data_IF_025761859675
#
_entry.id   IF_025761859675
#
_cell.length_a   1.000
_cell.length_b   1.000
_cell.length_c   1.000
_cell.angle_alpha   90.00
_cell.angle_beta   90.00
_cell.angle_gamma   90.00
#
_symmetry.space_group_name_H-M   'P 1'
#
loop_
_entity.id
_entity.type
_entity.pdbx_description
1 polymer ?
#
# COMPACT_ATOMS: atom_id res chain seq x y z
N UNK A 1 -29.81 23.74 -45.29
CA UNK A 1 -29.40 23.74 -46.21
C UNK A 1 -28.16 22.62 -45.58
N UNK A 2 -28.03 21.33 -45.73
CA UNK A 2 -27.45 20.29 -46.58
C UNK A 2 -25.59 20.54 -46.54
N UNK A 3 -25.03 19.47 -45.84
CA UNK A 3 -24.80 18.29 -46.41
C UNK A 3 -24.00 17.79 -44.99
N UNK A 4 -24.48 16.52 -44.25
CA UNK A 4 -24.72 15.41 -44.16
C UNK A 4 -23.19 14.80 -44.97
N UNK A 5 -21.85 14.22 -44.25
CA UNK A 5 -20.64 12.90 -44.94
C UNK A 5 -20.82 12.31 -43.80
N UNK A 6 -21.37 10.72 -44.42
CA UNK A 6 -21.10 9.59 -44.16
C UNK A 6 -19.58 8.97 -44.25
N UNK A 7 -18.77 8.73 -43.70
CA UNK A 7 -17.78 7.41 -44.01
C UNK A 7 -17.83 6.10 -42.90
N UNK A 8 -18.62 4.94 -43.81
CA UNK A 8 -18.68 3.92 -43.56
C UNK A 8 -17.51 2.97 -43.64
N UNK A 9 -17.13 2.29 -42.61
CA UNK A 9 -15.78 1.57 -42.52
C UNK A 9 -16.25 0.43 -42.22
N UNK A 10 -16.96 -0.54 -42.77
CA UNK A 10 -16.86 -1.83 -42.46
C UNK A 10 -15.75 -2.30 -42.35
N UNK A 11 -15.04 -3.54 -41.55
CA UNK A 11 -14.20 -4.20 -41.22
C UNK A 11 -14.52 -5.43 -40.44
N UNK A 12 -15.24 -6.39 -41.50
CA UNK A 12 -15.41 -7.80 -41.27
C UNK A 12 -14.21 -8.33 -40.78
N UNK A 13 -13.86 -9.54 -40.46
CA UNK A 13 -13.12 -10.50 -40.48
C UNK A 13 -13.19 -11.44 -39.10
N UNK A 14 -13.76 -12.81 -39.92
CA UNK A 14 -13.74 -14.22 -39.81
C UNK A 14 -14.13 -14.49 -38.68
N UNK A 15 -14.66 -15.06 -38.33
CA UNK A 15 -14.85 -16.24 -36.70
C UNK A 15 -14.94 -17.48 -38.08
N UNK A 16 -13.44 -18.09 -37.04
CA UNK A 16 -12.84 -19.57 -37.17
C UNK A 16 -13.93 -20.13 -35.60
N UNK A 17 -14.52 -21.09 -36.21
CA UNK A 17 -15.19 -21.86 -35.61
C UNK A 17 -14.16 -23.22 -35.71
N UNK A 18 -13.45 -23.15 -34.20
CA UNK A 18 -12.97 -24.95 -34.32
C UNK A 18 -13.65 -25.58 -33.79
N UNK A 19 -14.34 -26.98 -34.64
CA UNK A 19 -15.36 -28.18 -33.09
C UNK A 19 -13.79 -28.66 -32.52
N UNK A 20 -13.84 -28.73 -31.26
CA UNK A 20 -13.37 -29.28 -30.25
C UNK A 20 -14.10 -30.32 -30.06
N UNK A 21 -14.16 -31.97 -30.81
CA UNK A 21 -14.96 -33.14 -30.63
C UNK A 21 -13.82 -33.65 -28.90
N UNK A 22 -14.45 -33.21 -27.25
CA UNK A 22 -14.18 -34.40 -27.08
C UNK A 22 -14.65 -35.86 -26.36
N UNK A 23 -14.35 -37.01 -26.83
CA UNK A 23 -15.15 -38.28 -26.89
C UNK A 23 -15.34 -38.15 -24.87
N UNK A 24 -16.18 -39.34 -24.63
CA UNK A 24 -16.27 -39.74 -23.43
C UNK A 24 -15.09 -40.73 -22.93
N UNK A 25 -13.60 -40.32 -22.01
CA UNK A 25 -13.56 -41.28 -21.38
C UNK A 25 -13.63 -40.90 -20.13
N UNK A 26 -14.30 -41.84 -19.14
CA UNK A 26 -14.09 -42.00 -17.77
C UNK A 26 -12.56 -41.66 -17.53
N UNK A 27 -12.43 -41.33 -16.99
CA UNK A 27 -11.17 -41.03 -15.41
C UNK A 27 -11.38 -40.42 -14.27
N UNK A 28 -10.52 -41.13 -13.63
CA UNK A 28 -11.13 -40.99 -12.21
C UNK A 28 -10.68 -39.53 -11.70
N UNK A 29 -10.90 -38.78 -10.32
CA UNK A 29 -10.93 -37.37 -10.09
C UNK A 29 -9.68 -37.22 -9.62
N UNK A 30 -8.60 -36.45 -10.23
CA UNK A 30 -7.25 -35.96 -9.25
C UNK A 30 -7.65 -34.88 -8.63
N UNK A 31 -8.40 -34.15 -8.87
CA UNK A 31 -8.48 -33.20 -9.00
C UNK A 31 -8.43 -32.14 -6.76
N UNK A 32 -8.54 -33.24 -6.19
CA UNK A 32 -8.40 -33.02 -4.45
C UNK A 32 -6.93 -33.23 -4.40
N UNK A 33 -5.63 -34.26 -5.06
CA UNK A 33 -4.50 -34.46 -4.54
C UNK A 33 -3.48 -33.29 -5.65
N UNK A 34 -4.08 -32.58 -6.76
CA UNK A 34 -3.32 -31.55 -7.08
C UNK A 34 -2.91 -30.08 -6.96
N UNK A 35 -4.01 -29.67 -6.14
CA UNK A 35 -4.17 -27.97 -5.01
C UNK A 35 -3.36 -28.87 -3.71
N UNK A 36 -2.79 -29.38 -3.24
CA UNK A 36 -2.91 -30.14 -2.01
C UNK A 36 -0.98 -30.29 -2.09
N UNK A 37 -0.80 -30.41 -3.72
CA UNK A 37 0.78 -30.42 -4.18
C UNK A 37 1.05 -29.15 -3.95
N UNK A 38 0.55 -28.28 -4.36
CA UNK A 38 0.14 -26.88 -4.95
C UNK A 38 0.77 -25.98 -3.92
N UNK A 39 0.00 -26.17 -2.79
CA UNK A 39 0.16 -26.00 -1.68
C UNK A 39 1.11 -26.39 -0.60
N UNK A 40 1.63 -27.51 -0.85
CA UNK A 40 2.93 -27.33 -0.42
C UNK A 40 4.39 -27.37 -0.89
N UNK A 41 4.18 -27.53 -2.14
CA UNK A 41 5.15 -27.16 -3.08
C UNK A 41 5.36 -25.30 -3.25
N UNK A 42 4.21 -24.83 -2.91
CA UNK A 42 4.05 -23.22 -2.64
C UNK A 42 4.71 -22.52 -1.26
N UNK A 43 4.45 -23.53 -0.41
CA UNK A 43 4.98 -23.44 0.90
C UNK A 43 6.92 -23.64 0.51
N UNK A 44 7.15 -24.69 -0.22
CA UNK A 44 8.41 -25.35 -0.08
C UNK A 44 9.13 -24.09 -0.92
N UNK A 45 9.14 -23.59 -2.18
CA UNK A 45 9.55 -23.06 -3.52
C UNK A 45 10.12 -21.13 -2.96
N UNK A 46 9.05 -20.86 -1.09
CA UNK A 46 9.46 -19.43 -0.70
C UNK A 46 10.97 -19.92 0.49
N UNK A 47 10.93 -21.02 0.86
CA UNK A 47 12.57 -21.38 1.18
C UNK A 47 13.93 -20.97 0.89
N UNK A 48 14.31 -20.39 0.15
CA UNK A 48 15.25 -20.56 -0.74
C UNK A 48 15.63 -19.40 -1.59
N UNK A 49 15.62 -18.43 -0.65
CA UNK A 49 16.22 -16.98 -1.17
C UNK A 49 16.53 -16.14 -0.04
N UNK A 50 17.38 -16.33 0.56
CA UNK A 50 18.33 -15.65 2.04
C UNK A 50 18.99 -14.17 1.50
N UNK A 51 17.60 -13.41 1.52
CA UNK A 51 17.70 -11.86 1.24
C UNK A 51 17.01 -11.33 2.34
N UNK A 52 16.80 -12.13 3.77
CA UNK A 52 15.84 -11.59 4.37
C UNK A 52 15.15 -10.19 4.53
N UNK A 53 14.19 -9.81 5.22
CA UNK A 53 13.80 -8.20 5.70
C UNK A 53 15.29 -8.09 7.14
N UNK A 54 16.43 -8.13 6.73
CA UNK A 54 17.43 -7.91 7.72
C UNK A 54 16.71 -6.81 8.60
N UNK A 55 16.65 -5.77 8.05
CA UNK A 55 16.17 -4.47 8.77
C UNK A 55 15.20 -4.51 9.68
N UNK A 56 14.12 -5.15 9.73
CA UNK A 56 12.73 -5.35 10.56
C UNK A 56 13.15 -5.22 12.16
N UNK A 57 14.23 -5.74 12.69
CA UNK A 57 15.07 -6.61 13.76
C UNK A 57 15.86 -5.64 14.95
N UNK A 58 15.99 -4.07 14.43
CA UNK A 58 16.77 -3.42 15.66
C UNK A 58 16.17 -2.03 15.83
N UNK A 59 14.77 -1.35 15.36
CA UNK A 59 14.94 -0.09 16.12
C UNK A 59 13.05 -0.11 16.15
N UNK A 60 12.98 -0.80 16.55
CA UNK A 60 11.07 -0.39 17.50
C UNK A 60 10.90 1.29 17.75
N UNK A 61 11.84 1.99 18.63
CA UNK A 61 11.71 3.02 18.56
C UNK A 61 12.36 4.33 17.72
N UNK A 62 12.60 3.98 16.56
CA UNK A 62 13.02 4.90 15.33
C UNK A 62 12.02 4.56 14.46
N UNK A 63 11.96 5.83 14.09
CA UNK A 63 10.50 5.80 12.84
C UNK A 63 11.10 6.69 12.11
N UNK A 64 10.82 6.99 10.47
CA UNK A 64 11.10 7.51 9.37
C UNK A 64 9.85 9.06 10.21
N UNK A 65 10.44 10.10 9.75
CA UNK A 65 9.52 11.42 9.42
C UNK A 65 7.92 11.31 8.71
N UNK A 66 7.97 10.30 7.63
CA UNK A 66 6.65 10.44 7.10
C UNK A 66 6.20 9.48 8.01
N UNK A 67 6.03 8.60 8.94
CA UNK A 67 5.31 7.80 9.70
C UNK A 67 5.02 8.51 10.56
N UNK A 68 5.81 9.50 11.21
CA UNK A 68 5.42 10.16 12.19
C UNK A 68 4.75 11.27 11.88
N UNK A 69 4.94 12.15 10.47
CA UNK A 69 3.66 12.40 9.77
C UNK A 69 2.09 12.07 9.93
N UNK A 70 2.45 10.65 9.43
CA UNK A 70 1.34 9.65 9.86
C UNK A 70 0.47 9.60 11.21
N UNK A 71 1.32 10.22 12.02
CA UNK A 71 0.90 10.06 13.39
C UNK A 71 1.36 8.43 14.31
N UNK A 72 2.12 8.22 13.83
CA UNK A 72 2.72 7.45 14.77
C UNK A 72 3.74 8.14 15.14
N UNK A 73 4.21 7.22 16.58
CA UNK A 73 5.05 7.53 18.09
C UNK A 73 6.00 6.14 18.16
N UNK A 74 5.84 5.04 17.68
CA UNK A 74 6.62 3.77 18.22
C UNK A 74 5.87 2.73 17.11
N UNK A 75 6.56 1.99 16.95
CA UNK A 75 6.05 0.68 16.29
C UNK A 75 6.57 -0.41 17.07
N UNK A 76 5.33 -0.95 18.17
CA UNK A 76 5.51 -2.20 19.07
C UNK A 76 5.88 -3.73 18.34
N UNK A 77 6.92 -4.22 18.70
CA UNK A 77 6.77 -5.29 18.43
C UNK A 77 6.66 -6.83 19.13
N UNK A 78 5.76 -7.51 18.98
CA UNK A 78 5.39 -8.94 19.92
C UNK A 78 5.43 -10.07 19.33
N UNK A 79 6.59 -10.63 19.52
CA UNK A 79 7.22 -12.31 18.23
C UNK A 79 6.88 -11.41 16.96
N UNK A 80 6.28 -12.26 16.24
CA UNK A 80 6.07 -11.61 15.02
C UNK A 80 5.03 -10.55 14.44
N UNK A 81 4.18 -10.41 15.35
CA UNK A 81 3.57 -9.13 15.02
C UNK A 81 4.44 -7.88 15.71
N UNK A 82 2.84 -7.01 14.84
CA UNK A 82 3.77 -5.14 14.66
C UNK A 82 2.61 -4.52 15.00
N UNK A 83 2.23 -3.57 15.55
CA UNK A 83 1.13 -2.83 15.84
C UNK A 83 1.70 -1.13 16.40
N UNK A 84 1.18 -0.20 16.04
CA UNK A 84 1.80 1.78 15.67
C UNK A 84 1.14 1.81 17.34
N UNK A 85 1.99 1.98 18.41
CA UNK A 85 1.25 3.28 19.05
C UNK A 85 1.21 4.65 18.00
N UNK A 86 0.29 5.63 18.42
CA UNK A 86 0.07 7.34 17.96
C UNK A 86 -0.43 8.05 18.79
N UNK A 87 0.00 9.24 17.94
CA UNK A 87 -0.57 10.39 18.58
C UNK A 87 -1.65 11.27 17.86
N UNK A 88 -1.82 11.13 16.76
CA UNK A 88 -3.08 11.73 16.03
C UNK A 88 -3.50 10.28 14.79
N UNK A 89 -4.71 11.01 14.21
CA UNK A 89 -5.05 10.28 13.10
C UNK A 89 -4.56 10.39 11.76
N UNK A 90 -4.40 9.62 10.25
CA UNK A 90 -3.85 9.58 9.36
C UNK A 90 -5.03 9.97 8.62
N UNK A 91 -4.89 10.60 7.40
CA UNK A 91 -6.38 10.84 6.64
C UNK A 91 -5.85 10.54 5.19
N UNK A 92 -6.71 8.84 4.91
CA UNK A 92 -6.61 8.46 3.97
C UNK A 92 -7.75 7.69 3.24
N UNK A 93 -7.54 7.97 1.86
CA UNK A 93 -8.92 7.70 0.75
C UNK A 93 -10.58 8.40 1.55
N UNK A 94 -10.50 9.62 1.61
CA UNK A 94 -11.26 10.48 1.90
C UNK A 94 -12.28 10.23 3.64
N UNK A 95 -11.31 9.23 4.36
CA UNK A 95 -11.30 8.82 5.54
C UNK A 95 -10.41 9.28 6.70
N UNK A 96 -10.71 9.56 7.73
CA UNK A 96 -9.95 9.40 9.59
C UNK A 96 -9.57 8.31 9.68
N UNK A 97 -8.54 7.84 9.77
CA UNK A 97 -8.25 6.32 10.41
C UNK A 97 -6.93 6.54 11.08
N UNK A 98 -6.73 5.66 11.78
CA UNK A 98 -5.37 5.53 13.20
C UNK A 98 -4.52 3.99 12.58
N UNK A 99 -3.32 4.15 13.06
CA UNK A 99 -2.48 3.27 12.39
C UNK A 99 -2.66 2.01 13.37
N UNK A 100 -2.83 2.53 14.55
CA UNK A 100 -3.35 1.36 15.85
C UNK A 100 -4.61 0.53 15.41
N UNK A 101 -5.31 0.41 15.14
CA UNK A 101 -6.09 -0.19 14.42
C UNK A 101 -5.88 -1.29 13.83
N UNK A 102 -4.57 -1.28 13.32
CA UNK A 102 -3.68 -2.47 12.08
C UNK A 102 -2.70 -3.36 13.14
N UNK A 103 -2.87 -4.65 12.77
CA UNK A 103 -1.88 -5.21 13.10
C UNK A 103 -0.90 -6.42 12.26
N UNK A 104 0.08 -6.49 12.24
CA UNK A 104 0.82 -7.01 10.99
C UNK A 104 1.68 -8.17 11.47
N UNK A 105 1.42 -9.05 10.80
CA UNK A 105 1.99 -10.39 11.14
C UNK A 105 3.65 -10.78 10.01
N UNK A 106 4.39 -11.00 10.15
CA UNK A 106 6.04 -11.10 9.29
C UNK A 106 6.33 -12.40 9.54
N UNK A 107 5.81 -13.34 8.80
CA UNK A 107 6.37 -14.78 9.06
C UNK A 107 6.50 -15.19 7.96
N UNK A 108 7.85 -16.18 7.91
CA UNK A 108 8.56 -16.62 6.77
C UNK A 108 8.61 -15.64 5.40
N UNK A 109 8.82 -14.42 5.51
CA UNK A 109 9.31 -13.76 4.72
C UNK A 109 7.55 -13.02 3.51
N UNK A 110 6.60 -13.04 4.64
CA UNK A 110 5.57 -12.34 4.26
C UNK A 110 5.28 -11.59 5.61
N UNK A 111 4.76 -10.43 5.10
CA UNK A 111 4.00 -9.64 5.91
C UNK A 111 2.44 -9.70 5.24
N UNK A 112 1.61 -9.46 6.39
CA UNK A 112 0.52 -9.42 6.29
C UNK A 112 -0.78 -8.86 7.45
N UNK A 113 -1.88 -9.05 7.43
CA UNK A 113 -2.66 -9.10 8.94
C UNK A 113 -2.49 -9.40 9.53
N UNK A 114 -2.61 -9.59 10.89
CA UNK A 114 -2.99 -10.49 11.88
C UNK A 114 -4.18 -11.27 11.53
N UNK A 115 -5.56 -10.44 11.41
CA UNK A 115 -6.54 -11.62 11.47
C UNK A 115 -7.03 -11.45 9.81
N UNK A 116 -6.22 -11.15 8.57
CA UNK A 116 -6.91 -11.24 7.84
C UNK A 116 -5.79 -11.03 6.33
N UNK A 117 -5.15 -12.52 6.11
CA UNK A 117 -4.16 -13.58 5.25
C UNK A 117 -4.97 -13.05 3.87
N UNK A 118 -6.27 -11.99 3.80
CA UNK A 118 -6.23 -11.87 2.38
C UNK A 118 -5.61 -10.84 1.29
N UNK A 119 -4.59 -10.74 2.50
CA UNK A 119 -3.87 -9.07 2.19
C UNK A 119 -2.29 -9.34 2.53
N UNK A 120 -1.62 -9.78 1.73
CA UNK A 120 0.10 -10.56 1.28
C UNK A 120 0.88 -10.00 0.93
N UNK A 121 1.97 -9.35 1.43
CA UNK A 121 3.43 -8.97 0.05
C UNK A 121 4.33 -9.65 1.15
N UNK A 122 5.07 -10.47 -0.17
CA UNK A 122 6.17 -11.06 0.18
C UNK A 122 7.17 -11.02 -0.76
N UNK A 123 8.61 -11.47 -0.63
CA UNK A 123 9.96 -10.95 -1.72
C UNK A 123 9.88 -12.74 -2.22
N UNK A 124 10.49 -12.39 -3.39
CA UNK A 124 10.93 -13.52 -3.50
C UNK A 124 12.25 -12.88 -4.41
N UNK A 125 13.52 -13.12 -4.53
CA UNK A 125 14.63 -12.99 -5.82
C UNK A 125 14.94 -11.39 -5.16
N UNK A 126 14.66 -10.54 -4.15
CA UNK A 126 14.85 -9.47 -4.00
C UNK A 126 13.40 -8.92 -4.91
N UNK A 127 12.41 -8.84 -5.31
CA UNK A 127 11.18 -8.75 -6.08
C UNK A 127 10.08 -8.90 -4.93
N UNK A 128 9.18 -7.66 -4.60
CA UNK A 128 8.39 -8.25 -4.33
C UNK A 128 7.01 -8.37 -5.11
N UNK A 129 6.34 -9.08 -4.44
CA UNK A 129 4.89 -9.79 -4.32
C UNK A 129 3.99 -9.32 -3.97
N UNK A 130 2.74 -9.06 -4.56
CA UNK A 130 1.36 -9.00 -3.31
C UNK A 130 0.17 -9.88 -4.06
N UNK A 131 -0.40 -10.22 -2.89
CA UNK A 131 -1.64 -10.94 -2.71
C UNK A 131 -2.88 -10.04 -2.09
N UNK A 132 -3.70 -9.51 -2.78
CA UNK A 132 -5.35 -9.26 -2.83
C UNK A 132 -6.13 -9.89 -2.92
N UNK A 133 -7.51 -9.77 -2.11
CA UNK A 133 -9.11 -10.53 -2.49
C UNK A 133 -8.98 -10.61 -4.27
N UNK A 134 -8.69 -9.48 -5.00
CA UNK A 134 -8.81 -9.06 -6.61
C UNK A 134 -7.36 -8.89 -7.45
N UNK A 135 -6.22 -9.16 -6.44
CA UNK A 135 -4.57 -8.85 -7.68
C UNK A 135 -3.87 -9.66 -7.26
N UNK A 136 -3.17 -10.67 -7.66
CA UNK A 136 -2.31 -11.34 -7.78
C UNK A 136 -0.96 -11.29 -8.48
N UNK A 137 0.42 -10.67 -8.28
CA UNK A 137 1.36 -10.55 -8.94
C UNK A 137 2.99 -9.61 -8.31
N UNK A 138 3.55 -8.95 -9.17
CA UNK A 138 4.56 -8.06 -8.81
C UNK A 138 3.81 -7.06 -8.04
N UNK A 139 4.19 -6.45 -6.90
CA UNK A 139 4.06 -5.23 -6.28
C UNK A 139 3.47 -3.97 -6.94
N UNK A 140 4.98 -4.50 -8.33
CA UNK A 140 5.02 -3.23 -9.04
C UNK A 140 3.62 -2.99 -10.14
N UNK A 141 3.14 -4.12 -10.61
CA UNK A 141 2.15 -4.49 -11.43
C UNK A 141 1.06 -4.19 -10.96
N UNK A 142 0.52 -3.62 -9.87
CA UNK A 142 -0.69 -3.15 -8.92
C UNK A 142 -1.35 -1.85 -9.91
N UNK A 143 -2.44 -1.98 -10.36
CA UNK A 143 -3.17 -0.90 -10.89
C UNK A 143 -3.19 -0.01 -9.79
N UNK A 144 -2.81 1.45 -10.28
CA UNK A 144 -3.00 2.72 -9.66
C UNK A 144 -4.15 2.61 -9.02
N UNK A 145 -5.16 2.09 -9.72
CA UNK A 145 -7.11 2.45 -9.55
C UNK A 145 -6.87 1.35 -7.97
N UNK A 146 -6.62 0.13 -7.45
CA UNK A 146 -6.66 -0.19 -6.41
C UNK A 146 -5.66 0.09 -5.86
N UNK A 147 -4.47 0.90 -5.72
CA UNK A 147 -3.88 1.79 -4.90
C UNK A 147 -4.71 3.05 -4.39
N UNK A 148 -5.58 3.17 -5.28
CA UNK A 148 -6.65 4.41 -4.49
C UNK A 148 -7.77 4.03 -4.38
N UNK A 149 -8.27 2.72 -4.15
CA UNK A 149 -9.50 2.64 -3.26
C UNK A 149 -8.99 1.77 -2.59
N UNK A 150 -7.93 0.83 -2.51
CA UNK A 150 -7.94 0.07 -1.47
C UNK A 150 -7.49 0.25 0.12
N UNK A 151 -7.89 0.64 0.91
CA UNK A 151 -7.25 1.02 2.15
C UNK A 151 -6.38 0.64 2.55
N UNK A 152 -6.70 -0.78 3.06
CA UNK A 152 -6.14 -1.85 3.42
C UNK A 152 -4.49 -2.00 2.54
N UNK A 153 -4.85 -2.42 1.49
CA UNK A 153 -3.09 -2.19 0.70
C UNK A 153 -2.52 -1.00 0.61
N UNK A 154 -3.33 0.24 1.04
CA UNK A 154 -2.53 0.97 1.60
C UNK A 154 -1.63 1.18 2.73
N UNK A 155 -2.28 0.61 3.08
CA UNK A 155 -1.66 0.87 4.94
C UNK A 155 -0.61 -0.68 5.02
N UNK A 156 -0.78 -1.52 4.34
CA UNK A 156 0.05 -2.59 3.56
C UNK A 156 1.49 -2.52 3.79
N UNK A 157 1.50 -1.35 2.31
CA UNK A 157 1.98 -0.38 1.92
C UNK A 157 3.21 0.57 2.87
N UNK A 158 2.54 1.29 3.52
CA UNK A 158 2.62 2.09 4.91
C UNK A 158 3.49 1.34 5.28
N UNK A 159 3.37 0.17 5.71
CA UNK A 159 3.83 -0.60 6.78
C UNK A 159 5.25 -0.96 6.28
N UNK A 160 5.28 -1.73 5.04
CA UNK A 160 6.35 -2.30 4.44
C UNK A 160 7.30 -1.05 3.98
N UNK A 161 6.83 -0.52 3.72
CA UNK A 161 8.25 1.10 3.45
C UNK A 161 8.77 1.41 4.95
N UNK A 162 7.87 1.97 5.73
CA UNK A 162 8.77 1.86 6.97
C UNK A 162 9.66 0.27 7.31
N UNK A 163 9.25 -0.90 7.01
CA UNK A 163 10.13 -1.76 7.77
C UNK A 163 11.56 -2.20 6.80
N UNK A 164 11.33 -1.48 5.46
CA UNK A 164 11.87 -1.48 4.70
C UNK A 164 12.79 -0.64 4.29
N UNK A 165 12.48 0.60 4.60
CA UNK A 165 13.38 2.01 4.72
C UNK A 165 15.20 1.38 5.74
N UNK A 166 15.90 2.10 5.29
CA UNK A 166 17.28 2.01 5.48
C UNK A 166 17.19 2.68 7.20
N UNK A 167 17.82 1.69 8.16
CA UNK A 167 17.36 2.12 9.80
C UNK A 167 18.45 3.64 9.70
N UNK A 168 19.57 3.35 9.37
CA UNK A 168 20.77 4.16 9.33
C UNK A 168 20.36 5.77 8.78
N UNK A 169 19.42 5.77 7.90
CA UNK A 169 19.24 7.31 7.17
C UNK A 169 17.74 7.26 7.63
N UNK A 170 17.33 8.38 7.60
CA UNK A 170 16.51 9.64 8.10
C UNK A 170 14.96 8.75 9.03
N UNK A 171 15.77 8.19 10.29
CA UNK A 171 14.42 7.47 11.03
C UNK A 171 15.32 8.10 12.39
N UNK A 172 13.97 8.63 13.41
CA UNK A 172 14.26 9.30 14.81
C UNK A 172 13.68 8.86 15.71
N UNK A 173 13.92 9.19 17.04
CA UNK A 173 12.87 9.07 17.85
C UNK A 173 11.40 10.01 17.84
N UNK A 174 10.04 9.76 18.25
CA UNK A 174 9.34 10.77 18.00
C UNK A 174 9.64 11.88 19.19
N UNK A 175 10.20 11.94 20.29
CA UNK A 175 10.23 12.92 20.98
C UNK A 175 11.25 13.81 20.36
N UNK A 176 12.49 13.92 19.58
CA UNK A 176 13.17 14.85 18.95
C UNK A 176 12.27 14.75 17.50
N UNK A 177 11.50 14.07 16.92
CA UNK A 177 10.73 14.65 15.99
C UNK A 177 9.76 15.73 16.35
N UNK A 178 9.13 15.54 17.57
CA UNK A 178 8.14 16.47 17.91
C UNK A 178 8.43 17.56 18.36
N UNK A 179 9.64 17.78 18.99
CA UNK A 179 10.45 19.31 19.97
C UNK A 179 10.61 19.67 18.72
N UNK A 180 11.34 19.24 17.78
CA UNK A 180 11.79 19.68 15.81
C UNK A 180 10.40 20.73 15.86
N UNK A 181 9.39 20.05 15.71
CA UNK A 181 8.40 20.12 14.67
C UNK A 181 7.52 21.54 15.79
N UNK A 182 7.59 21.36 16.98
CA UNK A 182 6.84 22.35 17.99
C UNK A 182 7.29 24.17 17.72
N UNK A 183 7.34 24.70 16.92
CA UNK A 183 7.45 25.90 15.99
C UNK A 183 6.22 26.46 16.17
N UNK A 184 5.99 27.61 15.51
CA UNK A 184 5.11 28.54 16.08
C UNK A 184 4.51 28.61 14.15
N UNK A 185 3.02 28.90 14.11
CA UNK A 185 2.29 28.59 13.06
C UNK A 185 0.77 28.11 13.49
N UNK A 186 1.12 26.54 12.94
CA UNK A 186 0.04 25.62 13.42
C UNK A 186 0.52 24.71 14.53
N UNK A 187 -0.09 24.10 15.27
CA UNK A 187 0.31 23.58 16.39
C UNK A 187 0.30 21.81 15.78
N UNK A 188 1.07 21.01 16.21
CA UNK A 188 1.55 19.83 15.90
C UNK A 188 0.03 18.88 15.39
N UNK A 189 -0.02 19.23 16.46
CA UNK A 189 -1.75 18.39 17.01
C UNK A 189 -3.24 19.07 15.72
N UNK A 190 -2.64 20.40 15.49
CA UNK A 190 -3.97 20.58 14.62
C UNK A 190 -3.34 20.64 13.13
N UNK A 191 -2.09 20.00 12.65
CA UNK A 191 -1.41 19.77 11.20
C UNK A 191 -2.31 17.85 11.28
N UNK A 192 -3.32 18.36 9.99
CA UNK A 192 -3.74 16.99 9.53
C UNK A 192 -2.82 16.74 7.99
N UNK A 193 -2.24 15.47 7.41
CA UNK A 193 -1.62 14.99 6.66
C UNK A 193 -3.01 14.62 5.69
N UNK A 194 -2.87 14.78 4.24
CA UNK A 194 -3.30 13.64 3.44
C UNK A 194 -2.39 13.14 2.53
N UNK A 195 -2.31 12.13 2.44
CA UNK A 195 -1.27 10.79 1.97
C UNK A 195 -1.65 10.43 0.64
N UNK A 196 -0.74 10.29 -0.54
CA UNK A 196 -1.03 9.65 -1.73
C UNK A 196 0.65 8.38 -1.74
N UNK A 197 -0.07 7.57 -2.12
CA UNK A 197 0.32 6.32 -2.31
C UNK A 197 1.17 5.85 -3.83
N UNK A 198 1.86 5.11 -3.91
CA UNK A 198 2.49 5.19 -5.62
C UNK A 198 3.62 4.25 -5.72
N UNK A 199 3.84 3.23 -6.56
CA UNK A 199 4.83 2.87 -7.18
C UNK A 199 6.10 3.69 -7.91
N UNK A 200 5.42 4.88 -7.95
CA UNK A 200 6.74 5.83 -8.16
C UNK A 200 5.85 6.94 -7.74
N UNK A 201 6.93 8.17 -7.89
CA UNK A 201 6.64 9.77 -7.26
C UNK A 201 5.28 9.97 -8.14
N UNK A 202 5.09 9.98 -9.61
CA UNK A 202 3.72 10.45 -10.50
C UNK A 202 2.70 9.93 -9.88
N UNK A 203 2.40 8.43 -9.53
CA UNK A 203 1.43 7.86 -8.97
C UNK A 203 0.82 8.25 -7.89
N UNK A 204 2.34 8.44 -6.57
CA UNK A 204 1.80 8.74 -5.63
C UNK A 204 1.25 9.94 -5.51
N UNK A 205 1.71 11.02 -6.29
CA UNK A 205 1.33 12.74 -6.41
C UNK A 205 -0.38 12.75 -6.76
N UNK A 206 -0.38 11.79 -7.93
CA UNK A 206 -1.91 11.25 -8.66
C UNK A 206 -3.31 11.03 -7.34
N UNK A 207 -2.42 10.01 -6.62
CA UNK A 207 -3.22 9.93 -5.43
C UNK A 207 -3.23 10.38 -4.57
N UNK A 208 -2.59 11.03 -4.10
CA UNK A 208 -2.58 12.40 -3.14
C UNK A 208 -3.52 13.69 -4.23
N UNK A 209 -3.51 13.96 -5.06
CA UNK A 209 -4.34 14.80 -5.39
C UNK A 209 -6.02 14.36 -5.58
N UNK A 210 -6.21 12.58 -5.93
CA UNK A 210 -7.27 12.23 -5.92
C UNK A 210 -8.11 12.07 -4.12
N UNK A 211 -6.85 12.21 -3.43
CA UNK A 211 -7.57 11.87 -1.72
C UNK A 211 -7.87 13.31 -1.32
N UNK A 212 -7.02 14.37 -1.98
CA UNK A 212 -6.82 15.57 -1.43
C UNK A 212 -8.76 16.00 -2.17
N UNK A 213 -8.91 15.82 -3.50
CA UNK A 213 -10.18 16.11 -3.97
C UNK A 213 -11.21 15.69 -3.46
N UNK A 214 -11.21 14.32 -2.67
CA UNK A 214 -11.89 13.81 -1.92
C UNK A 214 -12.51 14.27 -0.90
N UNK A 215 -11.46 14.97 -0.01
CA UNK A 215 -11.66 15.31 1.16
C UNK A 215 -12.22 16.45 1.43
N UNK A 216 -11.94 17.28 0.70
CA UNK A 216 -12.66 19.20 0.25
C UNK A 216 -13.67 18.78 -0.34
N UNK A 217 -14.34 17.68 -1.04
CA UNK A 217 -15.83 17.36 -1.37
C UNK A 217 -16.47 17.11 -0.10
N UNK A 218 -16.20 16.21 0.59
CA UNK A 218 -16.39 15.27 1.68
C UNK A 218 -16.68 16.77 2.98
N UNK A 219 -16.04 17.46 3.37
CA UNK A 219 -15.92 18.67 4.08
C UNK A 219 -14.52 18.55 5.04
N UNK A 220 -14.04 17.18 5.06
CA UNK A 220 -13.14 16.87 5.93
C UNK A 220 -11.76 18.06 6.11
N UNK A 221 -11.48 19.10 5.05
CA UNK A 221 -10.66 19.86 4.78
C UNK A 221 -11.12 21.50 4.96
N UNK A 222 -12.55 21.40 5.60
CA UNK A 222 -13.66 22.41 5.75
C UNK A 222 -12.58 23.31 6.79
N UNK A 223 -12.27 25.17 6.70
CA UNK A 223 -11.20 25.30 7.75
C UNK A 223 -9.84 25.10 7.17
N UNK A 224 -9.42 24.37 7.18
CA UNK A 224 -8.04 24.02 6.97
C UNK A 224 -7.72 24.61 6.23
N UNK A 225 -6.04 25.12 5.97
CA UNK A 225 -4.97 25.75 5.45
C UNK A 225 -3.67 24.71 5.00
N UNK A 226 -3.72 25.18 3.80
CA UNK A 226 -2.47 24.25 3.36
C UNK A 226 -1.10 24.75 4.07
N UNK A 227 -0.26 24.24 4.02
CA UNK A 227 1.22 24.21 4.83
C UNK A 227 1.77 24.18 3.93
N UNK A 228 2.50 25.05 3.16
CA UNK A 228 3.37 24.74 2.08
C UNK A 228 3.02 23.65 0.81
N UNK A 229 3.59 23.31 -0.19
CA UNK A 229 3.60 22.46 -1.42
C UNK A 229 3.53 20.83 -0.77
N UNK A 230 2.67 20.00 -2.17
CA UNK A 230 3.08 18.59 -1.01
C UNK A 230 4.42 18.48 -1.91
N UNK A 231 4.87 17.79 -0.87
CA UNK A 231 6.32 16.71 -0.66
C UNK A 231 6.04 15.25 -0.85
N UNK A 232 7.11 14.36 -2.17
CA UNK A 232 6.93 13.58 -2.59
C UNK A 232 8.54 12.89 -1.58
N UNK A 233 8.28 11.94 -0.54
CA UNK A 233 9.38 10.55 -0.19
C UNK A 233 9.08 9.49 -1.01
N UNK A 234 10.54 8.75 -0.49
CA UNK A 234 10.43 7.12 -0.91
C UNK A 234 10.68 6.53 0.13
N UNK A 235 9.93 5.41 0.21
CA UNK A 235 9.90 4.64 1.89
C UNK A 235 10.23 3.31 0.93
N UNK A 236 11.66 2.48 1.38
CA UNK A 236 11.95 1.31 0.57
C UNK A 236 11.58 1.78 -0.63
N UNK A 237 10.37 0.62 -1.40
CA UNK A 237 9.55 0.29 -2.57
C UNK A 237 8.67 1.21 -2.73
N UNK A 238 8.12 1.92 -1.64
CA UNK A 238 6.68 2.79 -1.99
C UNK A 238 7.31 3.92 -1.89
N UNK A 239 6.82 5.00 -2.52
CA UNK A 239 6.65 5.79 -3.12
C UNK A 239 5.28 6.52 -2.12
N UNK A 240 5.44 8.02 -1.32
CA UNK A 240 4.51 8.77 -0.92
C UNK A 240 4.51 10.05 -1.38
N UNK A 241 3.07 10.61 -1.67
CA UNK A 241 3.11 11.97 -1.32
C UNK A 241 2.54 12.67 -0.26
N UNK A 242 2.44 13.54 0.10
CA UNK A 242 2.17 14.21 0.98
C UNK A 242 1.73 15.76 0.91
N UNK A 243 0.39 16.36 1.78
CA UNK A 243 0.38 17.65 1.68
C UNK A 243 -0.17 18.03 3.24
N UNK A 244 0.60 18.84 3.87
CA UNK A 244 0.34 19.08 5.81
C UNK A 244 -1.24 20.42 5.33
N UNK A 245 -1.88 20.24 6.27
CA UNK A 245 -2.96 21.21 6.61
C UNK A 245 -2.98 21.87 7.99
N UNK A 246 -2.85 22.98 8.51
CA UNK A 246 -3.28 23.10 9.11
C UNK A 246 -5.17 23.46 9.61
N UNK A 247 -5.61 22.88 10.63
CA UNK A 247 -6.95 23.07 10.61
C UNK A 247 -7.33 23.23 12.19
N UNK A 248 -8.46 24.43 12.17
CA UNK A 248 -8.90 24.82 13.89
C UNK A 248 -9.40 24.12 14.56
#
# INVERSE_FOLDING_TARGET
MKKLFLALIALTFSTSAVLYSCGEDTTENPSTQLEQKQRSEKSAARQAGQDDFVTIKETTDLLSETIMNFGAKELIKNDNTYTFSTSKDLYLLGMRDNLKNYSFDYIDNTLSFTKDESYQIYSIDNTFYVETPYFKGLLEDVDQKNLNEDRKLNVLMIFLGEVTSDPVLNKTKFDDYSSRIAGGGCSFFNTVYNVGVGMNAAAAQANLLHNIIADVNDGDLKGCRSLGLSESTSLGVVHYATQAWCCP
#
